data_IF_456779343898
#
_entry.id   IF_456779343898
#
_cell.length_a   1.000
_cell.length_b   1.000
_cell.length_c   1.000
_cell.angle_alpha   90.00
_cell.angle_beta   90.00
_cell.angle_gamma   90.00
#
_symmetry.space_group_name_H-M   'P 1'
#
loop_
_entity.id
_entity.type
_entity.pdbx_description
1 polymer ?
#
# COMPACT_ATOMS: atom_id res chain seq x y z
N UNK A 1 -36.24 12.64 10.55
CA UNK A 1 -34.72 12.13 9.83
C UNK A 1 -34.94 10.46 10.39
N UNK A 2 -35.27 9.72 8.93
CA UNK A 2 -35.73 8.96 8.42
C UNK A 2 -34.43 7.47 8.73
N UNK A 3 -34.71 6.49 9.60
CA UNK A 3 -33.70 5.32 10.00
C UNK A 3 -32.54 5.17 9.03
N UNK A 4 -33.08 4.82 7.48
CA UNK A 4 -32.33 4.57 6.57
C UNK A 4 -31.26 5.41 6.11
N UNK A 5 -31.60 6.86 6.06
CA UNK A 5 -30.68 8.05 6.23
C UNK A 5 -29.66 8.34 7.30
N UNK A 6 -30.20 7.88 8.47
CA UNK A 6 -28.41 7.85 9.53
C UNK A 6 -27.95 6.60 9.67
N UNK A 7 -28.21 5.24 8.72
CA UNK A 7 -27.48 4.17 8.36
C UNK A 7 -26.30 4.44 7.62
N UNK A 8 -26.96 4.83 6.34
CA UNK A 8 -26.38 5.33 5.44
C UNK A 8 -25.18 6.24 6.06
N UNK A 9 -25.43 7.50 6.23
CA UNK A 9 -24.38 8.11 6.78
C UNK A 9 -23.01 7.45 7.85
N UNK A 10 -23.50 6.65 8.46
CA UNK A 10 -22.65 6.04 9.33
C UNK A 10 -21.45 5.01 8.91
N UNK A 11 -22.20 4.27 7.83
CA UNK A 11 -21.41 3.29 7.21
C UNK A 11 -20.72 4.27 5.97
N UNK A 12 -20.53 5.53 5.21
CA UNK A 12 -20.02 5.65 4.31
C UNK A 12 -19.08 6.68 5.99
N UNK A 13 -19.13 7.40 6.91
CA UNK A 13 -17.83 8.00 7.99
C UNK A 13 -16.89 6.56 8.11
N UNK A 14 -17.36 5.22 8.07
CA UNK A 14 -16.69 4.45 8.56
C UNK A 14 -15.63 3.98 7.58
N UNK A 15 -16.13 3.96 6.00
CA UNK A 15 -15.24 3.83 4.89
C UNK A 15 -14.00 4.76 4.85
N UNK A 16 -14.54 6.05 5.06
CA UNK A 16 -13.31 7.41 5.25
C UNK A 16 -12.23 7.48 6.04
N UNK A 17 -12.79 6.05 7.27
CA UNK A 17 -11.99 5.96 8.29
C UNK A 17 -11.25 4.57 8.62
N UNK A 18 -11.49 3.93 7.14
CA UNK A 18 -10.75 2.60 7.45
C UNK A 18 -9.03 2.70 7.13
N UNK A 19 -8.56 4.02 6.73
CA UNK A 19 -6.78 3.99 6.94
C UNK A 19 -6.27 5.28 6.85
N UNK A 20 -5.74 5.30 8.10
CA UNK A 20 -5.11 6.62 7.76
C UNK A 20 -3.91 6.74 8.10
N UNK A 21 -2.96 7.99 7.02
CA UNK A 21 -1.42 7.88 7.45
C UNK A 21 -1.25 9.08 8.63
N UNK A 22 -0.05 8.27 9.17
CA UNK A 22 0.44 9.35 9.87
C UNK A 22 1.28 10.64 9.31
N UNK A 23 1.12 11.88 9.38
CA UNK A 23 1.35 13.10 8.83
C UNK A 23 3.33 12.90 9.32
N UNK A 24 4.39 12.86 8.15
CA UNK A 24 5.43 12.50 8.44
C UNK A 24 6.18 13.17 7.48
N UNK A 25 7.32 13.74 7.52
CA UNK A 25 8.37 14.95 6.80
C UNK A 25 8.84 13.62 5.74
N UNK A 26 9.70 14.19 4.65
CA UNK A 26 10.15 13.44 3.30
C UNK A 26 11.46 12.87 4.21
N UNK A 27 12.02 13.34 4.68
CA UNK A 27 13.32 12.90 5.95
C UNK A 27 12.93 12.27 7.07
N UNK A 28 12.01 12.00 7.73
CA UNK A 28 11.47 11.03 8.32
C UNK A 28 11.41 9.45 7.20
N UNK A 29 10.47 9.93 6.16
CA UNK A 29 9.84 8.95 5.79
C UNK A 29 11.14 7.89 5.06
N UNK A 30 12.25 8.73 4.14
CA UNK A 30 13.33 8.39 4.17
C UNK A 30 14.36 7.56 4.99
N UNK A 31 13.87 8.19 5.82
CA UNK A 31 14.63 7.48 7.39
C UNK A 31 14.60 5.89 7.74
N UNK A 32 13.11 5.94 7.29
CA UNK A 32 12.19 4.84 8.29
C UNK A 32 12.31 3.82 7.15
N UNK A 33 12.20 4.02 6.20
CA UNK A 33 12.37 3.35 4.83
C UNK A 33 13.02 2.30 4.67
N UNK A 34 12.85 0.75 4.56
CA UNK A 34 13.72 -0.14 4.23
C UNK A 34 14.86 0.15 3.07
N UNK A 35 13.88 0.69 2.12
CA UNK A 35 14.31 0.69 0.58
C UNK A 35 13.57 2.31 0.09
N UNK A 36 14.65 2.95 -0.97
CA UNK A 36 13.83 3.97 -1.69
C UNK A 36 14.37 3.85 -3.00
N UNK A 37 13.86 3.68 -3.60
CA UNK A 37 13.85 4.26 -5.28
C UNK A 37 12.90 5.34 -6.37
N UNK A 38 13.30 5.76 -6.85
CA UNK A 38 12.61 6.76 -7.90
C UNK A 38 12.33 5.50 -9.36
N UNK A 39 11.09 4.84 -9.49
CA UNK A 39 11.00 4.67 -10.84
C UNK A 39 9.38 4.74 -11.55
N UNK A 40 10.11 3.98 -12.47
CA UNK A 40 8.69 4.10 -13.70
C UNK A 40 7.79 2.66 -13.70
N UNK A 41 7.02 3.20 -13.36
CA UNK A 41 5.99 1.74 -13.66
C UNK A 41 5.63 1.55 -15.12
N UNK A 42 5.31 0.51 -15.50
CA UNK A 42 5.55 -0.77 -16.72
C UNK A 42 3.84 -0.82 -16.96
N UNK A 43 3.83 -1.58 -15.67
CA UNK A 43 2.42 -2.67 -15.80
C UNK A 43 1.71 -2.90 -14.10
N UNK A 44 0.33 -2.41 -13.82
CA UNK A 44 0.28 -3.43 -12.94
C UNK A 44 -0.46 -4.63 -12.94
N UNK A 45 -0.23 -5.33 -12.23
CA UNK A 45 -0.85 -7.05 -12.28
C UNK A 45 -2.06 -7.09 -11.02
N UNK A 46 -3.37 -7.08 -11.51
CA UNK A 46 -4.17 -6.67 -10.13
C UNK A 46 -5.28 -7.74 -9.66
N UNK A 47 -4.65 -9.04 -9.94
CA UNK A 47 -5.22 -10.30 -9.40
C UNK A 47 -4.24 -11.64 -8.75
N UNK A 48 -3.26 -10.77 -7.75
CA UNK A 48 -1.89 -11.64 -7.58
C UNK A 48 -2.80 -12.81 -6.26
N UNK A 49 -3.03 -13.61 -6.04
CA UNK A 49 -3.57 -14.26 -4.79
C UNK A 49 -2.83 -13.68 -3.52
N UNK A 50 -2.90 -13.71 -2.67
CA UNK A 50 -2.90 -13.59 -0.95
C UNK A 50 -1.57 -14.51 -0.69
N UNK A 51 -0.34 -14.70 0.06
CA UNK A 51 0.21 -15.81 0.53
C UNK A 51 -0.37 -16.63 1.31
N UNK A 52 0.04 -17.88 1.07
CA UNK A 52 -0.98 -18.37 2.40
C UNK A 52 -0.86 -18.25 3.60
N UNK A 53 -1.74 -18.01 4.91
CA UNK A 53 -1.79 -17.71 6.22
C UNK A 53 -1.69 -15.84 5.90
N UNK A 54 -2.07 -15.46 4.80
CA UNK A 54 -2.22 -13.79 5.33
C UNK A 54 -3.99 -13.68 5.73
N UNK A 55 -3.40 -12.94 6.88
CA UNK A 55 -4.74 -12.15 7.08
C UNK A 55 -6.18 -12.08 6.87
N UNK A 56 -5.35 -11.13 5.54
CA UNK A 56 -6.38 -10.24 4.45
C UNK A 56 -6.64 -11.65 3.60
N UNK A 57 -7.57 -12.45 4.09
CA UNK A 57 -8.19 -13.09 2.86
C UNK A 57 -9.60 -12.91 2.10
N UNK A 58 -9.61 -13.00 0.97
CA UNK A 58 -10.73 -12.28 -0.21
C UNK A 58 -9.99 -11.00 -0.62
N UNK A 59 -8.92 -10.59 -0.44
CA UNK A 59 -8.00 -9.02 -0.91
C UNK A 59 -7.29 -9.62 -1.89
N UNK A 60 -6.80 -8.85 -2.80
CA UNK A 60 -6.43 -8.82 -4.20
C UNK A 60 -4.98 -8.72 -4.03
N UNK A 61 -3.73 -8.88 -4.06
CA UNK A 61 -2.40 -8.28 -4.32
C UNK A 61 -2.67 -7.52 -5.32
N UNK A 62 -1.80 -6.28 -5.48
CA UNK A 62 -1.60 -5.30 -6.71
C UNK A 62 0.11 -5.46 -7.08
N UNK A 63 0.52 -6.13 -7.78
CA UNK A 63 2.38 -5.96 -8.12
C UNK A 63 2.12 -4.94 -9.39
N UNK A 64 3.50 -4.62 -9.13
CA UNK A 64 3.95 -3.29 -10.23
C UNK A 64 4.77 -4.34 -11.01
N UNK A 65 5.17 -3.97 -12.23
CA UNK A 65 5.87 -4.59 -13.47
C UNK A 65 7.13 -3.16 -13.10
N UNK A 66 8.30 -2.92 -12.70
CA UNK A 66 8.59 -1.40 -12.65
C UNK A 66 9.96 -1.08 -13.48
N UNK A 67 10.59 -0.33 -13.76
CA UNK A 67 11.66 -0.03 -14.35
C UNK A 67 12.53 1.13 -13.29
N UNK A 68 13.32 0.69 -12.95
CA UNK A 68 14.19 1.33 -11.51
C UNK A 68 15.27 2.71 -12.32
N UNK A 69 14.84 3.82 -12.29
CA UNK A 69 15.76 4.73 -12.77
C UNK A 69 16.79 5.30 -11.75
N UNK A 70 16.42 5.10 -11.10
CA UNK A 70 18.14 5.64 -9.15
C UNK A 70 17.13 4.59 -8.42
N UNK A 71 18.26 4.27 -7.41
CA UNK A 71 17.72 3.96 -6.11
C UNK A 71 18.68 4.45 -5.13
N UNK A 72 18.27 4.93 -4.00
CA UNK A 72 18.95 5.67 -3.52
C UNK A 72 18.70 5.35 -1.85
N UNK A 73 18.51 3.94 -1.67
CA UNK A 73 18.49 3.31 -0.30
C UNK A 73 17.73 2.04 -0.50
N UNK A 74 18.95 1.16 -0.40
CA UNK A 74 18.58 -0.46 -0.35
C UNK A 74 18.95 -1.39 0.82
N UNK A 75 17.79 -2.02 1.55
CA UNK A 75 18.03 -2.79 2.28
C UNK A 75 19.33 -3.37 2.91
N UNK A 76 19.74 -3.36 3.59
CA UNK A 76 21.10 -4.68 3.77
C UNK A 76 20.34 -6.08 3.98
N UNK A 77 19.50 -6.41 3.73
CA UNK A 77 18.66 -7.44 3.92
C UNK A 77 18.86 -7.78 2.36
N UNK A 78 19.70 -8.56 2.17
CA UNK A 78 19.67 -8.89 0.59
C UNK A 78 18.30 -9.61 0.21
N UNK A 79 17.37 -9.20 -0.38
CA UNK A 79 16.18 -9.83 -1.23
C UNK A 79 16.75 -9.75 -2.44
N UNK A 80 17.11 -10.95 -3.21
CA UNK A 80 17.13 -11.23 -5.03
C UNK A 80 16.20 -11.00 -5.07
N UNK A 81 15.69 -9.81 -5.74
CA UNK A 81 14.88 -9.54 -6.73
C UNK A 81 15.12 -10.30 -8.01
N UNK A 82 14.57 -11.18 -8.14
CA UNK A 82 14.44 -12.13 -9.27
C UNK A 82 12.81 -11.71 -10.33
#
# INVERSE_FOLDING_TARGET
>A
MNICSIVLLTISLYVCYACKCKTQTSQESFCAADWVSHVKVKLRVSKQPMPPGSPRKGLNNHRYAVEHIKVYKVSNKLYVIK
#
